data_IF_874854764563
#
_entry.id   IF_874854764563
#
_cell.length_a   1.000
_cell.length_b   1.000
_cell.length_c   1.000
_cell.angle_alpha   90.00
_cell.angle_beta   90.00
_cell.angle_gamma   90.00
#
_symmetry.space_group_name_H-M   'P 1'
#
loop_
_entity.id
_entity.type
_entity.pdbx_description
1 polymer ?
#
# COMPACT_ATOMS: atom_id res chain seq x y z
N UNK A 1 -5.26 9.57 9.70
CA UNK A 1 -5.42 8.85 11.39
C UNK A 1 -6.54 8.52 11.68
N UNK A 2 -7.81 8.69 11.30
CA UNK A 2 -9.69 8.42 11.11
C UNK A 2 -9.39 6.69 10.48
N UNK A 3 -9.15 6.86 9.34
CA UNK A 3 -9.06 5.53 9.11
C UNK A 3 -8.65 4.40 9.35
N UNK A 4 -7.51 4.13 10.18
CA UNK A 4 -6.63 3.13 10.86
C UNK A 4 -6.86 2.87 12.02
N UNK A 5 -7.75 3.90 13.03
CA UNK A 5 -8.41 3.73 13.62
C UNK A 5 -9.74 2.72 13.21
N UNK A 6 -10.58 3.10 12.19
CA UNK A 6 -11.57 2.23 11.53
C UNK A 6 -11.51 0.88 11.09
N UNK A 7 -10.40 0.74 10.38
CA UNK A 7 -9.26 -0.41 9.79
C UNK A 7 -8.94 -1.45 10.93
N UNK A 8 -8.20 -0.91 12.31
CA UNK A 8 -7.98 -1.66 13.81
C UNK A 8 -9.17 -1.79 14.01
N UNK A 9 -10.17 -1.11 14.34
CA UNK A 9 -11.41 -1.67 15.30
C UNK A 9 -12.06 -2.72 14.19
N UNK A 10 -12.29 -2.65 13.44
CA UNK A 10 -12.86 -3.31 12.06
C UNK A 10 -11.89 -5.04 12.49
N UNK A 11 -10.77 -4.88 12.23
CA UNK A 11 -10.18 -6.01 12.68
C UNK A 11 -9.63 -7.09 14.14
N UNK A 12 -10.11 -5.75 15.11
CA UNK A 12 -10.22 -6.45 16.43
C UNK A 12 -11.85 -7.31 16.23
N UNK A 13 -12.79 -6.71 15.73
CA UNK A 13 -14.29 -7.23 15.75
C UNK A 13 -14.06 -8.44 14.87
N UNK A 14 -13.06 -8.99 13.76
CA UNK A 14 -13.08 -9.43 13.05
C UNK A 14 -12.26 -10.73 13.43
N UNK A 15 -11.75 -10.81 14.78
CA UNK A 15 -10.82 -11.88 15.44
C UNK A 15 -11.37 -13.49 15.78
N UNK A 16 -12.90 -13.58 15.62
CA UNK A 16 -13.72 -14.89 15.19
C UNK A 16 -12.60 -15.70 14.54
N UNK A 17 -12.17 -15.35 13.30
CA UNK A 17 -11.72 -15.77 12.24
C UNK A 17 -10.55 -16.30 12.18
N UNK A 18 -10.15 -17.93 12.28
CA UNK A 18 -8.77 -18.30 11.88
C UNK A 18 -8.17 -17.95 10.55
N UNK A 19 -8.84 -17.92 9.51
CA UNK A 19 -8.31 -17.37 8.10
C UNK A 19 -9.41 -15.80 7.69
N UNK A 20 -9.02 -15.26 7.05
CA UNK A 20 -8.90 -13.88 6.54
C UNK A 20 -10.87 -14.53 5.99
N UNK A 21 -11.81 -13.71 6.54
CA UNK A 21 -13.03 -14.27 6.17
C UNK A 21 -13.52 -13.38 5.49
N UNK A 22 -14.71 -13.73 4.50
CA UNK A 22 -15.18 -12.93 3.39
C UNK A 22 -15.48 -12.15 3.49
N UNK A 23 -16.06 -11.41 2.30
CA UNK A 23 -16.57 -9.95 2.48
C UNK A 23 -17.78 -10.17 3.40
N UNK A 24 -18.58 -10.79 2.59
CA UNK A 24 -19.76 -11.41 3.43
C UNK A 24 -19.70 -11.78 4.56
N UNK A 25 -18.62 -12.88 5.00
CA UNK A 25 -19.11 -13.13 6.56
C UNK A 25 -18.59 -12.04 7.48
N UNK A 26 -17.05 -10.79 7.20
CA UNK A 26 -17.36 -9.56 7.77
C UNK A 26 -18.99 -8.90 8.13
N UNK A 27 -19.05 -8.54 6.89
CA UNK A 27 -20.18 -7.67 6.82
C UNK A 27 -21.44 -8.60 7.40
N UNK A 28 -21.96 -9.50 7.51
CA UNK A 28 -22.59 -10.29 8.23
C UNK A 28 -22.55 -10.36 10.11
N UNK A 29 -20.95 -10.47 10.16
CA UNK A 29 -20.72 -9.93 11.66
C UNK A 29 -20.69 -8.62 12.08
N UNK A 30 -20.01 -8.02 11.50
CA UNK A 30 -21.01 -6.28 11.65
C UNK A 30 -21.38 -5.81 11.90
N UNK A 31 -23.21 -6.77 10.64
CA UNK A 31 -24.66 -6.42 11.00
C UNK A 31 -25.16 -7.29 12.63
N UNK A 32 -24.64 -7.90 12.69
CA UNK A 32 -25.16 -9.05 13.62
C UNK A 32 -24.59 -7.63 14.73
N UNK A 33 -23.36 -7.59 15.21
CA UNK A 33 -22.94 -6.70 16.35
C UNK A 33 -23.85 -5.06 16.22
N UNK A 34 -23.70 -4.79 14.85
CA UNK A 34 -24.24 -3.54 15.24
C UNK A 34 -26.10 -2.99 15.05
N UNK A 35 -26.53 -3.96 14.65
CA UNK A 35 -28.09 -4.19 14.05
C UNK A 35 -28.54 -3.31 15.34
N UNK A 36 -28.49 -4.36 16.46
CA UNK A 36 -29.22 -3.71 17.72
C UNK A 36 -29.19 -2.35 18.44
N UNK A 37 -27.67 -2.28 18.24
CA UNK A 37 -27.33 -0.32 18.48
C UNK A 37 -28.03 0.88 17.23
N UNK A 38 -27.94 0.46 16.06
CA UNK A 38 -28.22 1.04 15.27
C UNK A 38 -29.64 1.16 15.27
N UNK A 39 -30.95 0.30 15.59
CA UNK A 39 -31.83 -0.05 15.73
C UNK A 39 -32.10 0.66 16.82
N UNK A 40 -31.88 0.88 17.75
CA UNK A 40 -32.11 1.50 18.80
C UNK A 40 -31.77 3.37 18.57
N UNK A 41 -31.50 3.28 17.77
CA UNK A 41 -31.01 4.70 17.44
C UNK A 41 -31.67 4.80 15.93
N UNK A 42 -33.24 4.62 15.68
CA UNK A 42 -33.67 4.53 14.57
C UNK A 42 -32.67 4.64 13.44
N UNK A 43 -31.50 4.37 13.03
CA UNK A 43 -30.24 4.63 12.31
C UNK A 43 -30.13 3.64 11.21
N UNK A 44 -29.41 3.53 10.58
CA UNK A 44 -28.44 2.65 9.46
C UNK A 44 -27.48 3.11 9.06
N UNK A 45 -26.63 2.22 8.37
CA UNK A 45 -25.21 2.28 7.66
C UNK A 45 -24.99 2.03 6.13
N UNK A 46 -24.44 2.89 5.28
CA UNK A 46 -24.57 2.26 3.99
C UNK A 46 -22.97 1.54 4.25
N UNK A 47 -22.73 0.75 3.12
CA UNK A 47 -21.22 -0.08 2.96
C UNK A 47 -21.32 -0.38 2.28
N UNK A 48 -19.91 -0.44 1.17
CA UNK A 48 -19.28 -0.97 0.02
C UNK A 48 -18.09 -1.70 0.89
N UNK A 49 -17.95 -2.73 0.69
CA UNK A 49 -16.80 -4.12 0.59
C UNK A 49 -16.54 -4.63 -0.67
N UNK A 50 -15.30 -3.60 -1.11
CA UNK A 50 -14.82 -4.59 -2.45
C UNK A 50 -13.11 -5.03 -1.86
N UNK A 51 -13.51 -6.61 -2.24
CA UNK A 51 -11.93 -7.09 -2.23
C UNK A 51 -11.37 -7.20 -3.52
N UNK A 52 -10.21 -6.82 -3.63
CA UNK A 52 -9.22 -7.98 -5.16
C UNK A 52 -8.15 -8.46 -4.76
N UNK A 53 -8.48 -9.67 -5.32
CA UNK A 53 -7.51 -10.94 -5.29
C UNK A 53 -6.11 -11.11 -6.61
N UNK A 54 -5.57 -10.14 -6.08
CA UNK A 54 -4.62 -9.81 -7.12
C UNK A 54 -3.98 -11.16 -7.70
N UNK A 55 -3.65 -12.75 -7.09
CA UNK A 55 -3.10 -13.88 -7.21
C UNK A 55 -4.08 -14.56 -8.34
N UNK A 56 -5.57 -14.27 -8.24
CA UNK A 56 -6.78 -15.25 -8.96
C UNK A 56 -7.59 -14.05 -9.86
N UNK A 57 -6.83 -12.84 -9.84
CA UNK A 57 -7.19 -11.58 -10.48
C UNK A 57 -9.08 -11.73 -10.88
N UNK A 58 -8.98 -12.14 -9.57
CA UNK A 58 -10.67 -11.72 -8.96
C UNK A 58 -10.91 -10.69 -8.05
N UNK A 59 -11.97 -10.79 -8.33
CA UNK A 59 -12.65 -9.91 -7.19
C UNK A 59 -14.45 -10.06 -6.50
N UNK A 60 -14.47 -9.74 -5.42
CA UNK A 60 -16.09 -9.95 -4.64
C UNK A 60 -16.20 -8.72 -3.90
N UNK A 61 -17.72 -8.43 -4.22
CA UNK A 61 -18.36 -6.85 -3.62
C UNK A 61 -19.29 -7.57 -3.12
N UNK A 62 -19.36 -6.70 -1.53
CA UNK A 62 -20.58 -6.82 -1.21
C UNK A 62 -21.06 -5.21 -0.93
N UNK A 63 -22.03 -5.21 -1.57
CA UNK A 63 -22.61 -3.64 -1.25
C UNK A 63 -23.97 -3.83 -0.23
N UNK A 64 -24.16 -2.89 0.61
CA UNK A 64 -25.20 -2.83 1.64
C UNK A 64 -26.09 -1.34 1.95
N UNK A 65 -27.01 -1.08 1.10
CA UNK A 65 -27.55 -0.12 0.99
C UNK A 65 -26.89 1.20 -0.09
N UNK A 66 -25.93 0.44 -0.68
CA UNK A 66 -24.93 1.90 -1.32
C UNK A 66 -24.90 1.62 -2.44
N UNK A 67 -24.03 2.29 -3.57
CA UNK A 67 -24.26 2.76 -5.14
C UNK A 67 -23.80 1.37 -5.12
N UNK A 68 -23.77 1.08 -6.97
CA UNK A 68 -23.09 0.30 -7.54
C UNK A 68 -21.50 0.11 -7.38
N UNK A 69 -20.79 -0.79 -7.68
CA UNK A 69 -19.41 -0.99 -8.24
C UNK A 69 -19.36 -0.66 -9.76
N UNK A 70 -18.51 0.16 -9.74
CA UNK A 70 -18.36 0.23 -11.04
C UNK A 70 -17.06 -0.30 -11.57
N UNK A 71 -16.93 -0.87 -12.33
CA UNK A 71 -16.11 -2.11 -12.86
C UNK A 71 -15.31 -1.95 -14.42
N UNK A 72 -14.03 -0.51 -14.67
CA UNK A 72 -13.63 -0.64 -16.14
C UNK A 72 -12.80 -1.75 -16.40
N UNK A 73 -13.36 -2.08 -17.43
CA UNK A 73 -12.68 -3.55 -18.29
C UNK A 73 -12.00 -2.54 -19.07
N UNK A 74 -10.22 -2.36 -19.38
CA UNK A 74 -9.86 -1.51 -19.80
C UNK A 74 -9.74 -1.91 -21.49
N UNK A 75 -9.64 -4.01 -21.33
CA UNK A 75 -9.07 -4.09 -22.64
C UNK A 75 -10.70 -4.68 -23.49
N UNK A 76 -12.05 -4.80 -22.63
CA UNK A 76 -13.00 -4.66 -23.31
C UNK A 76 -13.27 -2.98 -23.69
N UNK A 77 -12.89 -2.17 -23.52
CA UNK A 77 -13.91 -0.98 -23.72
C UNK A 77 -15.21 -0.62 -22.85
N UNK A 78 -15.31 -1.10 -21.43
CA UNK A 78 -16.69 -1.76 -21.35
C UNK A 78 -16.78 -1.17 -19.88
N UNK A 79 -17.46 -0.48 -19.17
CA UNK A 79 -18.25 0.39 -17.99
C UNK A 79 -19.31 -0.58 -17.49
N UNK A 80 -18.98 -1.27 -16.54
CA UNK A 80 -19.77 -2.60 -16.02
C UNK A 80 -20.59 -1.70 -13.96
N UNK A 81 -21.42 -2.48 -14.10
CA UNK A 81 -22.06 -1.60 -13.00
C UNK A 81 -22.68 -2.66 -12.22
N UNK A 82 -21.92 -2.72 -10.71
CA UNK A 82 -22.28 -4.14 -10.28
C UNK A 82 -23.49 -3.78 -9.05
N UNK A 83 -24.75 -3.86 -9.29
CA UNK A 83 -25.24 -3.73 -8.04
C UNK A 83 -24.76 -4.58 -7.22
N UNK A 84 -25.54 -4.26 -5.90
CA UNK A 84 -25.93 -5.19 -5.09
C UNK A 84 -27.09 -4.57 -4.33
N UNK A 85 -28.00 -6.04 -4.11
CA UNK A 85 -29.55 -5.56 -3.75
C UNK A 85 -29.75 -6.07 -2.00
N UNK A 86 -28.52 -5.92 -1.43
CA UNK A 86 -28.83 -6.03 0.07
C UNK A 86 -28.92 -4.83 0.87
N UNK A 87 -29.56 -5.06 1.63
CA UNK A 87 -30.24 -3.64 2.91
C UNK A 87 -28.80 -3.22 3.37
N UNK A 88 -29.33 -2.01 3.52
CA UNK A 88 -27.96 -1.25 4.59
C UNK A 88 -28.12 -1.77 6.21
N UNK A 89 -26.55 -2.08 6.72
CA UNK A 89 -26.41 -2.37 8.31
C UNK A 89 -27.50 -1.59 9.19
N UNK A 90 -28.06 -2.67 9.94
CA UNK A 90 -29.05 -1.89 11.15
C UNK A 90 -30.44 -2.62 10.53
N UNK A 91 -30.96 -2.21 9.34
CA UNK A 91 -32.12 -2.31 8.91
C UNK A 91 -32.82 -4.11 9.00
N UNK A 92 -32.26 -5.11 9.32
CA UNK A 92 -32.78 -6.26 8.90
C UNK A 92 -31.46 -7.15 9.79
N UNK A 93 -31.50 -7.56 11.31
CA UNK A 93 -30.66 -8.51 12.11
C UNK A 93 -30.72 -9.70 11.97
N UNK A 94 -31.45 -10.60 10.57
CA UNK A 94 -30.58 -11.63 10.41
C UNK A 94 -30.85 -11.38 8.74
N UNK A 95 -30.13 -10.66 7.93
CA UNK A 95 -30.18 -10.81 6.33
C UNK A 95 -29.16 -11.39 5.87
N UNK A 96 -29.61 -12.15 5.01
CA UNK A 96 -28.15 -12.90 4.26
C UNK A 96 -27.42 -12.52 3.31
N UNK A 97 -26.59 -11.44 3.50
CA UNK A 97 -26.00 -10.29 2.48
C UNK A 97 -25.15 -11.38 1.43
N UNK A 98 -25.89 -10.59 0.09
CA UNK A 98 -25.06 -11.78 -1.35
C UNK A 98 -24.18 -10.90 -1.22
N UNK A 99 -23.20 -11.42 -2.16
CA UNK A 99 -21.74 -11.23 -2.83
C UNK A 99 -21.32 -11.19 -4.31
N UNK A 100 -21.54 -10.51 -4.84
CA UNK A 100 -21.27 -9.72 -6.29
C UNK A 100 -19.68 -10.99 -6.41
N UNK A 101 -19.24 -11.31 -7.58
CA UNK A 101 -17.79 -11.53 -7.94
C UNK A 101 -17.44 -11.60 -9.19
N UNK A 102 -16.17 -11.26 -9.90
CA UNK A 102 -15.92 -11.00 -11.13
C UNK A 102 -14.26 -11.32 -11.35
N UNK A 103 -14.00 -11.36 -12.46
CA UNK A 103 -12.78 -11.35 -13.14
C UNK A 103 -12.42 -10.40 -13.38
N UNK A 104 -10.80 -9.82 -13.25
CA UNK A 104 -10.32 -8.41 -13.63
C UNK A 104 -9.28 -8.64 -14.22
N UNK A 105 -9.06 -7.82 -15.19
CA UNK A 105 -7.62 -8.15 -16.29
C UNK A 105 -6.47 -7.09 -15.28
N UNK A 106 -5.38 -7.05 -15.61
CA UNK A 106 -4.67 -5.93 -14.61
C UNK A 106 -4.64 -5.17 -15.71
N UNK A 107 -4.71 -3.72 -15.38
CA UNK A 107 -4.46 -2.25 -15.98
C UNK A 107 -6.42 -2.08 -15.75
N UNK A 108 -7.02 -3.06 -15.59
CA UNK A 108 -8.47 -2.64 -14.90
C UNK A 108 -8.61 -1.72 -13.68
N UNK A 109 -9.60 -0.69 -13.58
CA UNK A 109 -10.65 0.23 -12.86
C UNK A 109 -11.16 0.14 -12.25
N UNK A 110 -11.34 0.02 -10.72
CA UNK A 110 -12.68 0.00 -10.08
C UNK A 110 -12.48 1.45 -9.33
N UNK A 111 -14.40 1.46 -9.55
CA UNK A 111 -14.60 3.14 -8.47
C UNK A 111 -15.69 2.74 -8.05
N UNK A 112 -15.65 3.18 -6.51
CA UNK A 112 -16.53 3.26 -5.61
C UNK A 112 -16.96 4.55 -5.25
N UNK A 113 -17.92 4.94 -4.84
CA UNK A 113 -18.81 6.42 -5.03
C UNK A 113 -20.06 6.65 -4.00
N UNK A 114 -20.28 7.85 -3.02
CA UNK A 114 -21.59 7.61 -2.52
C UNK A 114 -22.39 8.20 -3.81
N UNK A 115 -23.89 8.54 -2.71
CA UNK A 115 -24.57 8.64 -4.16
C UNK A 115 -24.49 10.39 -4.29
N UNK A 116 -24.36 10.93 -3.34
CA UNK A 116 -23.74 12.17 -3.65
C UNK A 116 -22.93 12.56 -5.00
N UNK A 117 -22.79 11.54 -6.04
CA UNK A 117 -21.91 12.14 -7.27
C UNK A 117 -23.00 11.79 -8.27
N UNK A 118 -24.20 10.94 -7.81
CA UNK A 118 -25.16 10.81 -8.96
C UNK A 118 -26.43 11.30 -9.19
N UNK A 119 -26.80 12.02 -7.58
CA UNK A 119 -27.85 12.70 -7.16
C UNK A 119 -27.47 13.84 -7.41
N UNK A 120 -26.19 14.67 -7.76
CA UNK A 120 -26.24 15.69 -7.92
C UNK A 120 -27.11 16.42 -8.85
N UNK A 121 -27.62 17.82 -8.69
CA UNK A 121 -28.87 18.53 -9.25
C UNK A 121 -28.32 19.36 -10.35
N UNK A 122 -28.80 19.42 -11.28
CA UNK A 122 -28.30 20.68 -12.43
C UNK A 122 -29.50 21.71 -11.85
N UNK A 123 -28.84 23.01 -12.56
CA UNK A 123 -30.29 23.71 -12.22
C UNK A 123 -31.54 24.07 -12.61
N UNK A 124 -31.50 22.87 -13.51
CA UNK A 124 -33.19 22.53 -13.57
C UNK A 124 -33.82 20.94 -12.88
N UNK A 125 -32.88 20.80 -11.69
CA UNK A 125 -33.63 20.19 -10.83
C UNK A 125 -33.34 18.37 -11.55
N UNK A 126 -32.52 18.52 -12.41
CA UNK A 126 -32.49 17.21 -13.52
C UNK A 126 -30.65 16.79 -12.29
N UNK A 127 -31.04 14.99 -11.71
CA UNK A 127 -29.51 14.19 -11.49
C UNK A 127 -28.73 14.27 -12.42
N UNK A 128 -27.40 14.11 -12.09
CA UNK A 128 -26.41 13.71 -12.67
C UNK A 128 -26.45 12.46 -13.59
N UNK A 129 -26.80 11.58 -12.47
CA UNK A 129 -27.03 10.26 -12.61
C UNK A 129 -25.78 9.24 -13.36
N UNK A 130 -26.13 7.63 -13.57
CA UNK A 130 -25.08 7.04 -13.66
C UNK A 130 -24.64 6.71 -15.44
N UNK A 131 -25.31 7.14 -16.39
CA UNK A 131 -25.36 7.46 -17.68
C UNK A 131 -23.89 8.76 -17.83
N UNK A 132 -24.04 9.42 -17.12
CA UNK A 132 -23.14 10.54 -17.53
C UNK A 132 -22.16 9.95 -16.49
N UNK A 133 -21.31 9.19 -15.18
CA UNK A 133 -20.88 8.64 -14.85
C UNK A 133 -19.97 8.26 -15.69
N UNK A 134 -21.20 7.02 -16.28
CA UNK A 134 -20.27 6.03 -17.32
C UNK A 134 -19.74 6.44 -17.71
N UNK A 135 -20.43 7.79 -19.06
CA UNK A 135 -19.72 8.17 -20.15
C UNK A 135 -18.16 9.44 -19.91
N UNK A 136 -17.93 9.31 -18.76
CA UNK A 136 -16.89 10.29 -18.41
C UNK A 136 -15.42 9.04 -17.88
N UNK A 137 -16.07 8.20 -16.78
CA UNK A 137 -15.39 6.73 -16.71
C UNK A 137 -14.99 6.30 -17.95
N UNK A 138 -15.45 6.16 -19.18
CA UNK A 138 -15.16 5.88 -20.27
C UNK A 138 -13.73 6.31 -21.01
N UNK A 139 -14.31 8.01 -21.23
CA UNK A 139 -13.23 8.86 -21.56
C UNK A 139 -12.14 8.89 -20.66
N UNK A 140 -11.89 8.74 -19.99
CA UNK A 140 -10.71 8.07 -18.88
C UNK A 140 -10.23 6.89 -18.34
N UNK A 141 -10.66 5.80 -19.71
CA UNK A 141 -10.49 4.75 -19.25
C UNK A 141 -8.98 4.19 -19.12
N UNK A 142 -8.40 4.82 -19.88
CA UNK A 142 -6.48 4.61 -19.29
C UNK A 142 -6.05 5.49 -18.64
N UNK A 143 -6.40 7.00 -18.16
CA UNK A 143 -6.12 7.44 -17.09
C UNK A 143 -5.88 6.91 -15.48
N UNK A 144 -4.97 7.58 -15.01
CA UNK A 144 -4.65 7.11 -13.57
C UNK A 144 -6.03 7.48 -12.68
N UNK A 145 -5.60 6.52 -11.63
CA UNK A 145 -7.17 6.56 -10.78
C UNK A 145 -7.12 8.42 -10.02
N UNK A 146 -5.95 8.89 -9.90
CA UNK A 146 -6.09 10.65 -9.51
C UNK A 146 -6.85 11.27 -10.67
N UNK A 147 -6.65 10.54 -11.88
CA UNK A 147 -7.07 11.74 -13.04
C UNK A 147 -8.27 11.63 -13.37
N UNK A 148 -8.67 10.22 -13.34
CA UNK A 148 -10.42 9.59 -13.18
C UNK A 148 -11.28 10.10 -12.06
N UNK A 149 -10.86 10.52 -10.99
CA UNK A 149 -11.40 11.02 -10.03
C UNK A 149 -11.59 12.49 -10.05
N UNK A 150 -10.48 12.96 -10.58
CA UNK A 150 -10.63 15.00 -11.00
C UNK A 150 -11.37 15.36 -12.25
N UNK A 151 -11.61 14.28 -12.90
CA UNK A 151 -12.65 14.42 -14.34
C UNK A 151 -13.66 14.13 -13.66
N UNK A 152 -14.22 13.40 -12.85
CA UNK A 152 -15.48 12.91 -12.30
C UNK A 152 -16.26 14.27 -11.25
N UNK A 153 -15.22 14.38 -10.55
CA UNK A 153 -15.83 16.01 -9.99
C UNK A 153 -15.97 17.29 -10.58
N UNK A 154 -15.22 16.96 -11.91
CA UNK A 154 -15.12 18.27 -12.73
C UNK A 154 -16.12 18.45 -13.40
N UNK A 155 -16.31 17.35 -13.85
CA UNK A 155 -17.44 16.76 -14.75
C UNK A 155 -18.85 17.40 -13.84
N UNK A 156 -19.29 16.73 -12.77
CA UNK A 156 -20.57 16.87 -11.51
C UNK A 156 -20.20 18.26 -11.07
N UNK A 157 -19.56 19.09 -11.31
CA UNK A 157 -19.37 20.69 -10.96
C UNK A 157 -19.88 21.22 -12.24
N UNK A 158 -19.33 20.97 -13.11
CA UNK A 158 -19.31 21.60 -14.32
C UNK A 158 -21.36 21.41 -14.91
N UNK A 159 -21.78 20.00 -14.38
CA UNK A 159 -23.34 20.01 -14.47
C UNK A 159 -24.38 20.48 -13.71
N UNK A 160 -23.62 20.73 -12.06
CA UNK A 160 -24.54 21.34 -11.26
C UNK A 160 -24.39 23.38 -11.56
N UNK A 161 -23.54 23.04 -12.36
CA UNK A 161 -23.02 25.19 -12.08
C UNK A 161 -22.67 25.31 -11.42
N UNK A 162 -22.62 24.88 -10.10
CA UNK A 162 -22.05 25.35 -8.67
C UNK A 162 -20.92 24.74 -8.21
N UNK A 163 -20.01 25.08 -7.42
CA UNK A 163 -18.92 24.68 -6.96
C UNK A 163 -18.98 23.98 -5.68
N UNK A 164 -19.88 23.90 -5.16
CA UNK A 164 -20.21 23.55 -3.74
C UNK A 164 -21.72 21.79 -3.96
N UNK A 165 -21.00 20.88 -3.63
CA UNK A 165 -22.20 19.80 -3.66
C UNK A 165 -23.50 19.80 -2.90
N UNK A 166 -24.54 18.98 -3.51
CA UNK A 166 -25.74 19.08 -2.45
C UNK A 166 -25.61 18.36 -1.21
N UNK A 167 -24.95 17.14 -1.52
CA UNK A 167 -24.34 16.64 -0.31
C UNK A 167 -23.04 15.81 -0.21
N UNK A 168 -22.56 14.57 0.90
CA UNK A 168 -21.33 14.52 0.96
C UNK A 168 -20.56 13.72 -0.04
N UNK A 169 -20.19 14.39 -0.79
CA UNK A 169 -19.02 13.35 -2.07
C UNK A 169 -17.88 12.43 -1.39
N UNK A 170 -17.98 10.79 -1.46
CA UNK A 170 -16.56 10.20 -1.64
C UNK A 170 -16.89 9.47 -2.90
N UNK A 171 -15.71 9.60 -3.03
CA UNK A 171 -15.07 8.31 -4.46
C UNK A 171 -13.76 7.94 -4.51
N UNK A 172 -13.59 6.58 -4.36
CA UNK A 172 -12.18 5.67 -4.07
C UNK A 172 -12.12 5.16 -5.55
N UNK A 173 -11.10 5.44 -6.59
CA UNK A 173 -10.79 4.54 -7.54
C UNK A 173 -9.02 3.67 -7.29
N UNK A 174 -9.43 2.88 -7.76
CA UNK A 174 -8.38 1.58 -7.67
C UNK A 174 -8.10 1.00 -8.97
N UNK A 175 -6.98 0.69 -9.39
CA UNK A 175 -6.26 0.65 -10.79
C UNK A 175 -5.37 -0.43 -9.92
N UNK A 176 -5.36 -1.80 -10.93
CA UNK A 176 -4.74 -3.25 -10.51
C UNK A 176 -3.72 -3.61 -11.45
N UNK A 177 -2.49 -2.92 -11.49
CA UNK A 177 -1.31 -3.35 -12.24
C UNK A 177 -0.56 -4.42 -11.95
N UNK A 178 -0.02 -4.91 -12.86
CA UNK A 178 1.09 -6.32 -12.58
C UNK A 178 2.08 -5.45 -11.77
N UNK A 179 2.44 -6.17 -10.86
CA UNK A 179 3.92 -5.98 -9.99
C UNK A 179 5.00 -6.16 -10.68
N UNK A 180 5.22 -4.41 -11.44
CA UNK A 180 6.76 -5.17 -12.03
C UNK A 180 7.92 -4.84 -11.32
N UNK A 181 7.33 -4.96 -9.85
CA UNK A 181 8.58 -5.82 -8.65
C UNK A 181 8.28 -7.08 -9.27
N UNK A 182 9.68 -7.66 -9.25
CA UNK A 182 9.87 -9.44 -9.30
C UNK A 182 10.00 -9.44 -8.29
N UNK A 183 9.87 -10.91 -8.43
CA UNK A 183 9.58 -11.78 -7.13
C UNK A 183 11.38 -11.87 -6.27
N UNK A 184 11.51 -12.11 -5.25
CA UNK A 184 12.87 -12.42 -4.90
C UNK A 184 12.60 -13.87 -4.50
N UNK A 185 13.59 -14.71 -5.01
CA UNK A 185 14.14 -15.78 -5.22
C UNK A 185 14.10 -16.18 -3.87
N UNK A 186 14.37 -15.17 -2.72
CA UNK A 186 14.48 -16.04 -1.43
C UNK A 186 14.40 -14.29 -0.69
N UNK A 187 13.71 -14.50 0.44
CA UNK A 187 13.78 -13.22 1.41
C UNK A 187 13.24 -13.14 2.98
N UNK A 188 13.97 -12.40 3.72
CA UNK A 188 14.33 -12.40 4.85
C UNK A 188 13.82 -10.99 5.69
N UNK A 189 13.09 -11.16 6.52
CA UNK A 189 13.28 -10.35 7.53
C UNK A 189 13.27 -10.54 8.89
N UNK A 190 13.83 -9.35 9.41
CA UNK A 190 14.62 -8.93 11.41
C UNK A 190 14.09 -8.00 11.47
N UNK A 191 13.60 -7.68 12.30
CA UNK A 191 13.00 -6.44 13.54
C UNK A 191 13.97 -7.06 14.93
N UNK A 192 14.69 -5.61 15.51
CA UNK A 192 15.70 -6.20 16.64
C UNK A 192 15.38 -3.94 16.96
N UNK A 193 15.71 -4.30 18.17
CA UNK A 193 15.77 -2.84 18.90
C UNK A 193 16.60 -1.84 18.15
N UNK A 194 16.71 -0.42 18.09
CA UNK A 194 17.87 0.39 17.71
C UNK A 194 18.87 0.80 18.58
N UNK A 195 20.06 -0.12 19.01
CA UNK A 195 20.77 -0.22 19.97
C UNK A 195 21.93 -0.84 19.29
N UNK A 196 23.56 -0.41 19.93
CA UNK A 196 24.83 -0.54 19.07
C UNK A 196 24.80 -2.24 19.53
N UNK A 197 24.35 -2.69 20.50
CA UNK A 197 24.73 -3.98 20.53
C UNK A 197 23.74 -5.14 20.04
N UNK A 198 22.95 -4.66 19.22
CA UNK A 198 22.28 -5.55 17.90
C UNK A 198 23.06 -5.75 16.63
N UNK A 199 24.38 -4.73 16.81
CA UNK A 199 25.09 -4.59 15.41
C UNK A 199 25.21 -5.88 15.19
N UNK A 200 25.88 -6.46 16.26
CA UNK A 200 26.03 -8.38 16.08
C UNK A 200 25.21 -9.24 15.13
N UNK A 201 23.95 -9.04 15.90
CA UNK A 201 22.39 -9.49 15.47
C UNK A 201 22.33 -9.52 14.06
N UNK A 202 22.77 -8.11 13.77
CA UNK A 202 22.51 -7.65 12.08
C UNK A 202 23.26 -8.07 11.44
N UNK A 203 24.57 -7.99 11.32
CA UNK A 203 25.45 -8.70 10.23
C UNK A 203 25.25 -10.21 10.79
N UNK A 204 25.29 -11.19 11.64
CA UNK A 204 24.85 -12.56 11.27
C UNK A 204 23.65 -12.77 10.90
N UNK A 205 22.60 -11.94 10.87
CA UNK A 205 21.42 -11.76 9.81
C UNK A 205 21.91 -12.07 8.09
N UNK A 206 22.45 -10.58 7.68
CA UNK A 206 23.04 -10.98 6.62
C UNK A 206 23.69 -11.67 6.02
N UNK A 207 24.84 -11.81 6.87
CA UNK A 207 25.82 -13.24 6.68
C UNK A 207 24.86 -14.18 6.38
N UNK A 208 24.27 -14.80 6.93
CA UNK A 208 23.66 -15.63 6.95
C UNK A 208 22.37 -16.68 5.86
N UNK A 209 22.06 -14.83 5.69
CA UNK A 209 21.30 -15.10 4.45
C UNK A 209 22.05 -14.76 3.31
N UNK A 210 23.43 -14.29 3.04
CA UNK A 210 23.99 -14.48 1.66
C UNK A 210 24.40 -15.98 1.51
N UNK A 211 24.66 -16.51 3.31
CA UNK A 211 25.23 -18.02 2.77
C UNK A 211 24.09 -19.35 2.24
N UNK A 212 22.95 -18.41 2.30
CA UNK A 212 22.07 -19.31 1.90
C UNK A 212 21.20 -19.07 0.72
N UNK A 213 21.99 -17.85 0.08
CA UNK A 213 21.58 -17.78 -1.31
C UNK A 213 21.14 -18.75 -2.43
N UNK A 214 19.78 -18.78 -3.19
CA UNK A 214 19.73 -19.90 -4.19
C UNK A 214 20.56 -18.87 -5.74
N UNK A 215 21.52 -20.33 -5.78
CA UNK A 215 22.28 -20.12 -7.33
C UNK A 215 23.17 -19.13 -7.38
N UNK A 216 24.21 -18.94 -7.46
CA UNK A 216 25.26 -17.86 -8.09
C UNK A 216 25.46 -17.04 -6.37
N UNK A 217 27.15 -17.37 -5.87
CA UNK A 217 27.12 -16.43 -4.86
C UNK A 217 27.54 -14.78 -5.33
N UNK A 218 27.25 -14.28 -4.68
CA UNK A 218 27.90 -12.80 -4.72
C UNK A 218 29.31 -12.71 -4.46
N UNK A 219 30.48 -11.94 -5.00
CA UNK A 219 31.74 -12.14 -5.38
C UNK A 219 32.37 -11.76 -3.36
N UNK A 220 33.38 -12.50 -2.88
CA UNK A 220 33.67 -12.25 -1.30
C UNK A 220 33.69 -11.05 -1.10
N UNK A 221 34.43 -9.99 -2.10
CA UNK A 221 34.50 -8.80 -1.98
C UNK A 221 33.45 -7.78 -1.81
N UNK A 222 32.59 -8.20 -2.74
CA UNK A 222 31.33 -7.38 -2.69
C UNK A 222 30.85 -8.01 -1.16
N UNK A 223 30.75 -9.14 -0.54
CA UNK A 223 29.93 -8.94 0.51
C UNK A 223 30.90 -8.23 1.69
N UNK A 224 31.93 -8.69 1.90
CA UNK A 224 32.55 -7.56 3.07
C UNK A 224 32.21 -6.52 2.86
N UNK A 225 32.07 -5.60 1.56
CA UNK A 225 31.74 -4.35 1.12
C UNK A 225 29.96 -3.66 1.31
N UNK A 226 29.09 -4.83 1.20
CA UNK A 226 27.58 -4.99 1.64
C UNK A 226 27.47 -4.98 2.96
N UNK A 227 28.32 -5.87 4.02
CA UNK A 227 28.43 -6.08 5.63
C UNK A 227 28.80 -4.33 5.90
N UNK A 228 29.91 -3.82 5.71
CA UNK A 228 30.39 -2.90 5.96
C UNK A 228 29.32 -1.26 5.58
N UNK A 229 28.33 -1.31 4.67
CA UNK A 229 27.72 -0.52 3.93
C UNK A 229 25.99 -0.73 4.88
N UNK A 230 25.96 -1.88 5.23
CA UNK A 230 24.87 -2.13 5.94
C UNK A 230 25.04 -1.69 7.74
N UNK A 231 26.81 -2.07 8.23
CA UNK A 231 26.72 -1.48 9.08
C UNK A 231 26.94 0.15 9.47
N UNK A 232 27.51 0.77 8.92
CA UNK A 232 27.22 2.44 8.53
C UNK A 232 25.88 2.49 8.49
N UNK A 233 24.81 2.51 7.23
CA UNK A 233 23.89 2.43 7.29
C UNK A 233 22.76 2.36 8.71
N UNK A 234 23.28 1.57 9.39
CA UNK A 234 22.51 0.94 11.08
C UNK A 234 22.67 2.18 11.71
N UNK A 235 24.43 1.99 12.31
CA UNK A 235 25.25 3.15 13.01
C UNK A 235 24.33 4.36 12.84
N UNK A 236 24.51 4.88 11.37
CA UNK A 236 23.97 6.61 11.04
C UNK A 236 22.16 6.20 11.74
N UNK A 237 21.54 5.32 11.60
CA UNK A 237 19.86 5.49 11.87
C UNK A 237 19.81 4.99 13.58
N UNK A 238 20.95 4.64 14.18
CA UNK A 238 21.20 4.60 15.67
C UNK A 238 21.62 5.56 16.90
N UNK A 239 22.94 6.29 16.08
CA UNK A 239 23.47 7.94 16.34
C UNK A 239 22.90 9.41 16.17
N UNK A 240 22.36 9.00 14.76
CA UNK A 240 21.62 10.40 13.99
C UNK A 240 20.42 10.23 13.40
N UNK A 241 19.36 9.46 13.32
CA UNK A 241 18.28 9.52 12.92
C UNK A 241 17.10 9.67 14.08
N UNK A 242 17.64 9.60 15.29
CA UNK A 242 16.62 9.67 16.30
C UNK A 242 16.57 10.63 17.65
N UNK A 243 17.94 11.12 17.94
CA UNK A 243 17.89 12.49 18.30
C UNK A 243 18.13 11.68 19.75
N UNK A 244 18.87 10.31 20.16
CA UNK A 244 18.90 9.86 21.61
C UNK A 244 17.16 9.87 22.14
N UNK A 245 16.67 9.04 21.01
CA UNK A 245 15.53 8.57 21.90
C UNK A 245 16.09 7.10 22.09
N UNK A 246 15.28 6.28 23.06
CA UNK A 246 16.03 5.00 23.85
C UNK A 246 15.31 3.97 23.06
N UNK A 247 14.18 3.98 22.40
CA UNK A 247 13.39 2.75 22.38
C UNK A 247 12.54 3.69 20.75
N UNK A 248 13.23 2.26 19.99
CA UNK A 248 12.74 2.52 18.64
C UNK A 248 12.96 1.20 18.06
N UNK A 249 12.70 0.71 16.91
CA UNK A 249 12.53 -1.09 16.39
C UNK A 249 13.76 -0.18 15.19
N UNK A 250 14.66 -1.39 14.44
CA UNK A 250 14.53 -1.15 13.22
C UNK A 250 14.45 -2.50 12.34
N UNK A 251 13.76 -2.04 11.03
CA UNK A 251 13.44 -3.55 10.57
C UNK A 251 14.39 -3.22 9.59
N UNK A 252 14.86 -4.72 9.25
CA UNK A 252 15.87 -4.96 8.36
C UNK A 252 15.19 -6.33 7.32
N UNK A 253 15.20 -5.71 5.69
CA UNK A 253 14.50 -6.88 4.36
C UNK A 253 15.84 -7.11 4.19
N UNK A 254 15.86 -8.27 3.88
CA UNK A 254 16.71 -8.94 2.82
C UNK A 254 15.92 -9.85 1.71
N UNK A 255 16.21 -9.12 0.51
CA UNK A 255 15.89 -10.14 -0.57
C UNK A 255 16.68 -10.07 -1.72
N UNK A 256 16.68 -11.45 -2.44
CA UNK A 256 17.46 -11.64 -3.31
C UNK A 256 16.82 -12.29 -4.81
N UNK A 257 17.15 -11.79 -5.83
CA UNK A 257 17.08 -11.66 -7.32
C UNK A 257 17.74 -12.40 -7.94
N UNK A 258 17.69 -13.06 -9.11
CA UNK A 258 18.14 -13.73 -9.95
C UNK A 258 19.72 -13.01 -10.33
N UNK A 259 19.90 -11.28 -10.75
CA UNK A 259 20.93 -10.47 -11.22
C UNK A 259 21.66 -9.93 -9.76
N UNK A 260 20.73 -9.68 -8.40
CA UNK A 260 20.72 -8.96 -7.59
C UNK A 260 20.37 -9.13 -5.71
N UNK A 261 21.17 -9.08 -5.13
CA UNK A 261 20.70 -9.07 -3.59
C UNK A 261 20.24 -7.17 -3.29
N UNK A 262 19.46 -7.20 -2.55
CA UNK A 262 18.51 -6.07 -1.93
C UNK A 262 18.32 -5.73 -0.33
N UNK A 263 19.23 -5.07 0.28
CA UNK A 263 18.95 -4.80 1.34
C UNK A 263 18.25 -3.63 1.81
N UNK A 264 17.15 -3.63 2.36
CA UNK A 264 15.98 -2.36 2.88
C UNK A 264 16.70 -2.39 4.75
N UNK A 265 16.75 -1.03 5.24
CA UNK A 265 16.79 -0.90 6.71
C UNK A 265 15.76 0.45 6.66
N UNK A 266 14.48 -0.02 7.46
CA UNK A 266 13.88 1.16 7.82
C UNK A 266 13.28 0.83 9.54
N UNK A 267 13.49 2.50 9.48
CA UNK A 267 13.31 2.97 10.49
C UNK A 267 12.27 4.58 10.72
N UNK A 268 12.17 5.03 12.02
CA UNK A 268 10.79 5.89 12.23
C UNK A 268 11.70 7.41 12.82
N UNK A 269 12.84 7.41 12.64
CA UNK A 269 13.27 9.01 12.36
C UNK A 269 12.98 10.06 11.62
N UNK A 270 13.47 10.90 12.12
CA UNK A 270 13.89 12.30 11.55
C UNK A 270 14.61 12.25 9.69
N UNK A 271 15.32 11.41 10.04
CA UNK A 271 16.09 10.72 8.52
C UNK A 271 17.29 11.42 7.90
N UNK A 272 17.88 10.47 6.72
CA UNK A 272 19.29 10.92 6.60
C UNK A 272 18.99 11.70 5.13
N UNK A 273 20.30 12.36 5.46
CA UNK A 273 20.23 13.87 4.38
C UNK A 273 21.75 12.75 3.76
N UNK A 274 21.27 11.78 2.90
CA UNK A 274 22.54 10.65 2.07
C UNK A 274 23.17 11.60 0.70
N UNK A 275 22.52 12.86 0.36
CA UNK A 275 22.85 13.62 -1.10
C UNK A 275 23.66 14.38 -0.95
N UNK A 276 23.57 15.32 0.71
CA UNK A 276 24.23 16.54 0.93
C UNK A 276 25.45 16.26 1.86
N UNK A 277 25.99 14.94 2.27
CA UNK A 277 27.22 15.21 2.87
C UNK A 277 28.25 14.90 1.97
N UNK A 278 29.05 16.03 1.96
CA UNK A 278 30.60 15.99 0.80
C UNK A 278 31.48 15.22 1.07
N UNK A 279 32.70 14.86 -0.01
CA UNK A 279 32.95 13.76 0.20
C UNK A 279 33.96 14.35 0.99
N UNK A 280 34.58 13.08 2.02
CA UNK A 280 35.72 13.27 2.96
C UNK A 280 37.26 13.57 2.42
N UNK A 281 37.54 14.65 3.39
CA UNK A 281 38.99 15.08 2.46
C UNK A 281 40.28 13.80 3.16
N UNK A 282 40.46 12.96 2.29
CA UNK A 282 41.39 11.76 2.50
C UNK A 282 42.87 12.49 3.33
N UNK A 283 43.08 11.93 4.36
CA UNK A 283 44.44 12.81 4.99
C UNK A 283 44.39 13.83 6.17
N UNK A 284 42.81 14.09 6.42
CA UNK A 284 42.62 14.77 7.59
C UNK A 284 42.93 14.63 8.61
N UNK A 285 43.19 15.53 9.84
CA UNK A 285 43.04 14.94 11.05
C UNK A 285 41.50 15.23 11.72
N UNK A 286 40.50 15.64 10.87
CA UNK A 286 39.62 16.11 11.44
C UNK A 286 38.11 14.80 11.51
N UNK A 287 37.89 14.53 12.64
CA UNK A 287 36.41 13.89 12.87
C UNK A 287 35.56 14.07 11.62
N UNK A 288 35.44 12.88 10.50
CA UNK A 288 34.43 13.81 9.50
C UNK A 288 33.30 12.19 9.82
N UNK A 289 31.77 12.52 9.83
CA UNK A 289 31.05 11.54 9.15
C UNK A 289 31.52 10.72 8.15
N UNK A 290 32.29 9.52 8.05
CA UNK A 290 32.73 8.63 6.87
C UNK A 290 31.48 7.89 6.57
N UNK A 291 30.71 7.57 7.12
CA UNK A 291 29.84 6.35 7.11
C UNK A 291 28.96 6.28 5.56
N UNK A 292 28.34 8.05 5.64
CA UNK A 292 27.74 8.21 4.06
C UNK A 292 28.51 7.77 3.13
N UNK A 293 30.15 8.21 3.09
CA UNK A 293 31.06 7.95 1.87
C UNK A 293 31.26 6.80 1.89
N UNK A 294 31.16 5.67 2.94
CA UNK A 294 31.24 4.26 2.91
C UNK A 294 30.52 3.55 2.00
N UNK A 295 29.39 3.83 2.11
CA UNK A 295 27.98 3.60 2.08
C UNK A 295 27.77 3.21 0.32
N UNK A 296 28.18 4.79 0.14
CA UNK A 296 28.25 5.23 -1.67
C UNK A 296 29.27 4.19 -2.60
N UNK A 297 30.32 3.96 -1.55
CA UNK A 297 31.13 3.04 -2.21
C UNK A 297 31.28 1.78 -2.07
N UNK A 298 30.68 1.21 -1.13
CA UNK A 298 30.50 -0.28 -1.66
C UNK A 298 29.19 -0.74 -1.60
N UNK A 299 28.34 -0.69 -2.40
CA UNK A 299 27.14 -1.06 -3.10
C UNK A 299 26.95 -0.47 -4.60
N UNK A 300 26.63 -1.53 -5.36
CA UNK A 300 26.21 -1.20 -7.16
C UNK A 300 25.34 0.33 -7.09
N UNK A 301 24.15 0.15 -6.03
CA UNK A 301 23.10 0.97 -6.06
C UNK A 301 22.94 1.33 -4.55
N UNK A 302 22.21 2.38 -4.35
CA UNK A 302 21.40 2.77 -3.04
C UNK A 302 20.15 4.00 -3.15
N UNK A 303 19.45 4.12 -2.57
CA UNK A 303 17.96 4.74 -2.33
C UNK A 303 18.28 4.86 -1.26
N UNK A 304 17.56 6.21 -0.67
CA UNK A 304 16.71 6.84 0.63
C UNK A 304 15.92 7.11 0.50
N UNK A 305 15.04 6.42 0.87
CA UNK A 305 13.07 6.82 0.44
C UNK A 305 12.41 7.06 1.45
N UNK A 306 11.32 8.03 2.01
CA UNK A 306 10.63 7.98 2.76
C UNK A 306 9.35 7.33 2.52
N UNK A 307 8.63 5.72 2.80
CA UNK A 307 7.38 5.28 3.12
C UNK A 307 6.17 5.83 3.14
N UNK A 308 4.92 5.75 2.45
CA UNK A 308 3.25 6.68 2.65
C UNK A 308 3.23 6.21 4.34
N UNK A 309 3.78 5.39 4.92
CA UNK A 309 3.48 5.26 6.40
C UNK A 309 4.59 6.45 7.37
N UNK A 310 5.37 7.10 6.46
CA UNK A 310 6.03 8.08 6.92
C UNK A 310 7.76 7.43 7.52
N UNK A 311 7.62 6.19 7.27
CA UNK A 311 9.33 5.55 7.77
C UNK A 311 10.44 5.81 7.33
N UNK A 312 11.53 5.80 6.91
CA UNK A 312 12.51 6.27 6.43
C UNK A 312 12.93 4.86 5.86
N UNK A 313 13.51 4.84 4.49
CA UNK A 313 14.25 3.19 4.12
C UNK A 313 15.16 3.52 3.35
N UNK A 314 16.48 2.93 4.31
CA UNK A 314 17.81 3.03 3.37
C UNK A 314 18.15 1.42 2.13
N UNK A 315 17.70 1.68 0.97
CA UNK A 315 17.67 0.51 0.09
C UNK A 315 19.17 0.82 -0.65
N UNK A 316 19.80 -0.96 -0.43
CA UNK A 316 21.19 -1.14 -0.60
C UNK A 316 21.47 -1.85 -1.76
N UNK A 317 21.86 -1.99 -2.40
CA UNK A 317 21.73 -2.91 -4.01
C UNK A 317 23.09 -3.58 -4.21
N UNK A 318 23.65 -4.53 -3.97
CA UNK A 318 24.42 -5.29 -5.10
C UNK A 318 24.37 -6.81 -5.99
N UNK A 319 24.96 -6.00 -7.17
CA UNK A 319 24.80 -7.23 -8.02
C UNK A 319 25.16 -8.33 -7.72
N UNK A 320 24.70 -9.35 -8.20
CA UNK A 320 25.04 -11.09 -8.52
C UNK A 320 25.43 -11.25 -9.63
N UNK A 321 26.53 -12.03 -9.68
CA UNK A 321 27.28 -12.92 -11.20
C UNK A 321 25.94 -13.86 -11.92
N UNK A 322 25.68 -13.31 -12.83
CA UNK A 322 24.80 -14.47 -13.32
C UNK A 322 25.22 -15.35 -13.48
N UNK A 323 24.59 -16.97 -13.54
CA UNK A 323 25.27 -18.26 -13.50
C UNK A 323 25.06 -17.83 -15.13
N UNK A 324 26.60 -17.80 -15.74
CA UNK A 324 26.22 -18.27 -17.41
C UNK A 324 26.22 -19.55 -17.38
N UNK A 325 25.14 -20.63 -17.74
CA UNK A 325 25.43 -21.69 -18.08
C UNK A 325 26.09 -22.15 -18.54
N UNK A 326 26.78 -23.01 -18.21
CA UNK A 326 27.68 -23.74 -19.38
C UNK A 326 26.72 -25.36 -19.35
#
# INVERSE_FOLDING_TARGET
>A
NQLHEVVRRLSVHLRPFQRLPTPREALMALNERLSTQLSKLESFVTVAYLRLDRATQTYSFVGCGHPPLVHLDVKRNVCSFVSSMNVPIGVLKHDLFTMQSGRFDFGDLFFVYTDGIVEATSPTDEQYGEDRLRAVLLQNLHADPSTVISSVLHSVHAFQGRDQFDDDVTCVAVSVHKSTREQPLMARTLEVPGTLDQLTTIRSFVEGFLQELPDAPIAEEATDMLLLAVHEGVCNVIQHAHERRPEFDIQMVAEAYPDRVEIRIYDSGSGMEMDRVPEPELGSTEEQPLGVYFIKRSVDDYQYTRDALGRNCLRLVVKRQANNGR
#
